data_IF_950224505308
#
_entry.id   IF_950224505308
#
_cell.length_a   1.000
_cell.length_b   1.000
_cell.length_c   1.000
_cell.angle_alpha   90.00
_cell.angle_beta   90.00
_cell.angle_gamma   90.00
#
_symmetry.space_group_name_H-M   'P 1'
#
loop_
_entity.id
_entity.type
_entity.pdbx_description
1 polymer ?
#
# COMPACT_ATOMS: atom_id res chain seq x y z
N UNK A 1 0.89 -12.17 -4.12
CA UNK A 1 2.40 -11.78 -4.84
C UNK A 1 2.93 -11.32 -3.30
N UNK A 2 2.48 -9.66 -3.54
CA UNK A 2 2.68 -8.90 -1.68
C UNK A 2 2.72 -9.76 -0.51
N UNK A 3 1.63 -11.31 -0.16
CA UNK A 3 1.67 -11.95 0.86
C UNK A 3 2.77 -12.31 1.14
N UNK A 4 3.35 -13.13 -0.07
CA UNK A 4 4.88 -13.70 -0.01
C UNK A 4 6.23 -12.88 0.83
N UNK A 5 6.13 -11.70 0.24
CA UNK A 5 7.54 -10.75 0.29
C UNK A 5 6.70 -10.15 1.78
N UNK A 6 5.75 -10.10 2.04
CA UNK A 6 5.41 -9.91 3.71
C UNK A 6 5.86 -10.90 4.80
N UNK A 7 5.31 -12.06 4.07
CA UNK A 7 5.77 -13.41 4.75
C UNK A 7 7.38 -13.03 5.09
N UNK A 8 8.14 -13.17 3.90
CA UNK A 8 9.58 -12.83 4.45
C UNK A 8 10.26 -11.78 5.03
N UNK A 9 9.58 -10.74 4.82
CA UNK A 9 9.57 -9.41 6.01
C UNK A 9 9.30 -9.49 6.86
N UNK A 10 8.83 -9.96 7.83
CA UNK A 10 8.26 -10.75 8.99
C UNK A 10 9.25 -11.27 9.64
N UNK A 11 10.11 -11.75 9.08
CA UNK A 11 11.40 -12.36 9.80
C UNK A 11 12.81 -11.59 10.30
N UNK A 12 12.63 -10.15 9.94
CA UNK A 12 12.90 -8.97 10.39
C UNK A 12 12.85 -8.52 11.43
N UNK A 13 13.06 -8.28 12.33
CA UNK A 13 12.82 -7.39 13.61
C UNK A 13 13.04 -6.24 13.47
N UNK A 14 13.53 -5.20 12.34
CA UNK A 14 14.02 -3.98 12.35
C UNK A 14 13.46 -3.32 11.11
N UNK A 15 12.02 -4.23 10.73
CA UNK A 15 10.62 -3.87 9.53
C UNK A 15 9.52 -3.99 10.59
N UNK A 16 8.83 -2.50 10.22
CA UNK A 16 7.60 -2.82 10.17
C UNK A 16 6.67 -2.73 8.77
N UNK A 17 5.53 -3.49 8.94
CA UNK A 17 5.10 -3.89 7.72
C UNK A 17 3.83 -3.00 8.04
N UNK A 18 3.26 -1.87 6.37
CA UNK A 18 1.70 -1.47 6.84
C UNK A 18 0.80 -1.66 5.49
N UNK A 19 0.09 -2.67 5.80
CA UNK A 19 -0.95 -2.52 4.92
C UNK A 19 -1.69 -1.61 4.35
N UNK A 20 -1.90 -1.24 2.93
CA UNK A 20 -3.00 -0.11 2.96
C UNK A 20 -3.85 -0.53 1.59
N UNK A 21 -4.68 -0.69 1.89
CA UNK A 21 -5.73 -0.95 0.38
C UNK A 21 -6.60 0.47 0.56
N UNK A 22 -6.71 1.09 -0.65
CA UNK A 22 -7.32 2.33 -1.05
C UNK A 22 -8.83 1.92 -1.32
N UNK A 23 -9.11 0.98 -1.64
CA UNK A 23 -11.08 0.07 -1.83
C UNK A 23 -11.35 0.20 -0.76
N UNK A 24 -10.94 0.06 0.00
CA UNK A 24 -11.63 0.19 1.55
C UNK A 24 -11.92 2.02 2.06
N UNK A 25 -11.56 3.06 1.57
CA UNK A 25 -11.88 4.34 1.69
C UNK A 25 -13.33 4.05 0.91
N UNK A 26 -14.38 5.41 1.69
CA UNK A 26 -15.48 5.23 1.59
C UNK A 26 -15.60 6.25 0.28
N UNK A 27 -14.29 7.17 -0.34
CA UNK A 27 -14.44 7.59 -1.24
C UNK A 27 -13.20 8.24 -1.81
N UNK A 28 -12.64 9.09 -2.68
CA UNK A 28 -11.32 9.63 -3.43
C UNK A 28 -10.90 10.60 -2.17
N UNK A 29 -11.39 11.00 -2.06
CA UNK A 29 -11.27 12.12 -0.82
C UNK A 29 -10.66 11.65 0.44
N UNK A 30 -11.01 10.55 0.70
CA UNK A 30 -11.27 9.73 2.02
C UNK A 30 -9.56 9.05 2.33
N UNK A 31 -8.93 8.52 0.46
CA UNK A 31 -8.13 7.39 1.08
C UNK A 31 -6.60 8.12 1.34
N UNK A 32 -6.40 9.43 1.55
CA UNK A 32 -5.32 10.38 2.00
C UNK A 32 -5.53 10.72 3.37
N UNK A 33 -6.76 10.29 3.78
CA UNK A 33 -7.13 10.57 5.45
C UNK A 33 -6.70 9.03 6.12
N UNK A 34 -7.40 8.47 5.56
CA UNK A 34 -7.81 6.90 5.90
C UNK A 34 -6.08 6.14 5.74
N UNK A 35 -5.21 6.63 4.76
CA UNK A 35 -3.56 6.15 4.57
C UNK A 35 -3.15 6.98 5.75
N UNK A 36 -2.68 7.97 6.20
CA UNK A 36 -2.36 8.79 7.87
C UNK A 36 -2.61 8.60 8.75
N UNK A 37 -4.38 7.99 8.90
CA UNK A 37 -4.59 7.42 9.81
C UNK A 37 -4.29 5.53 10.60
N UNK A 38 -3.91 4.92 9.33
CA UNK A 38 -3.40 3.72 9.51
C UNK A 38 -1.78 3.48 10.27
N UNK A 39 -1.47 4.68 9.12
CA UNK A 39 0.11 5.30 9.73
C UNK A 39 0.00 5.56 10.90
N UNK A 40 -0.93 6.02 11.34
CA UNK A 40 -0.51 6.57 12.90
C UNK A 40 -1.20 5.03 13.83
N UNK A 41 -1.55 4.37 13.26
CA UNK A 41 -2.40 3.20 14.37
C UNK A 41 -1.24 2.61 14.49
N UNK A 42 -0.66 2.39 13.12
CA UNK A 42 0.64 0.80 13.35
C UNK A 42 1.77 1.59 14.13
N UNK A 43 2.11 2.57 13.86
CA UNK A 43 3.25 3.06 14.35
C UNK A 43 3.50 4.40 15.60
N UNK A 44 2.22 3.94 16.31
CA UNK A 44 1.72 4.49 17.89
C UNK A 44 2.08 3.32 18.63
N UNK A 45 2.49 2.43 17.81
CA UNK A 45 2.84 1.25 18.86
C UNK A 45 3.95 1.28 19.29
N UNK A 46 4.76 1.56 18.64
CA UNK A 46 6.49 1.97 18.46
C UNK A 46 6.79 3.48 19.20
N UNK A 47 5.95 4.82 18.80
CA UNK A 47 5.88 6.00 19.22
C UNK A 47 4.74 6.15 19.91
N UNK A 48 4.93 6.48 21.26
CA UNK A 48 3.82 7.32 22.05
C UNK A 48 3.16 8.49 21.86
N UNK A 49 4.04 9.64 20.97
CA UNK A 49 3.47 10.54 20.34
C UNK A 49 2.95 10.47 18.53
N UNK A 50 2.78 9.47 18.02
CA UNK A 50 2.95 9.18 16.76
C UNK A 50 1.45 9.91 16.32
N UNK A 51 0.20 9.82 16.92
CA UNK A 51 -1.14 10.12 16.71
C UNK A 51 -1.00 11.34 16.63
N UNK A 52 -0.05 11.95 17.51
CA UNK A 52 -0.13 13.65 17.79
C UNK A 52 0.44 14.14 16.50
N UNK A 53 1.35 13.79 16.36
CA UNK A 53 2.25 14.36 15.19
C UNK A 53 1.77 13.98 13.73
N UNK A 54 1.29 12.76 13.35
CA UNK A 54 0.30 12.46 12.36
C UNK A 54 -0.85 13.30 12.22
N UNK A 55 -1.50 13.86 13.19
CA UNK A 55 -2.52 14.66 13.35
C UNK A 55 -2.10 15.84 12.67
N UNK A 56 -1.60 16.65 13.72
CA UNK A 56 -0.82 17.84 13.18
C UNK A 56 -0.57 17.86 11.85
N UNK A 57 0.40 16.66 10.90
CA UNK A 57 0.40 16.58 9.52
C UNK A 57 -1.14 16.63 8.67
N UNK A 58 -2.15 16.00 9.03
CA UNK A 58 -3.23 15.84 8.79
C UNK A 58 -3.64 16.99 8.55
N UNK A 59 -3.76 17.93 9.65
CA UNK A 59 -4.78 19.25 9.51
C UNK A 59 -3.87 20.27 8.86
N UNK A 60 -2.88 20.44 8.73
CA UNK A 60 -1.67 21.09 7.75
C UNK A 60 -2.09 20.78 6.27
N UNK A 61 -1.93 19.25 5.87
CA UNK A 61 -2.66 19.12 4.84
C UNK A 61 -3.94 19.27 4.30
N UNK A 62 -4.79 20.10 4.93
CA UNK A 62 -6.58 20.22 4.90
C UNK A 62 -7.40 18.84 4.70
N UNK A 63 -6.77 17.79 5.00
CA UNK A 63 -7.18 16.67 5.01
C UNK A 63 -8.91 16.20 5.74
N UNK A 64 -8.26 16.45 7.01
CA UNK A 64 -8.96 16.79 7.82
C UNK A 64 -10.73 17.67 7.56
N UNK A 65 -10.48 18.54 6.47
CA UNK A 65 -11.33 19.64 5.95
C UNK A 65 -13.00 19.36 5.69
N UNK A 66 -12.28 17.84 4.69
CA UNK A 66 -13.25 17.14 4.06
C UNK A 66 -14.11 15.69 4.82
N UNK A 67 -15.62 15.77 5.13
CA UNK A 67 -16.61 15.13 5.87
C UNK A 67 -15.68 13.32 6.06
N UNK A 68 -14.87 13.40 7.17
CA UNK A 68 -14.60 12.52 7.51
C UNK A 68 -15.00 12.29 9.31
N UNK A 69 -14.91 11.21 9.76
CA UNK A 69 -15.33 11.07 11.28
C UNK A 69 -15.06 11.80 12.67
N UNK A 70 -13.33 11.69 11.86
CA UNK A 70 -12.43 12.64 12.51
C UNK A 70 -12.66 14.06 12.99
N UNK A 71 -13.67 15.01 11.84
CA UNK A 71 -13.81 16.15 11.89
C UNK A 71 -14.80 16.58 13.28
N UNK A 72 -15.45 15.39 13.59
CA UNK A 72 -16.21 15.70 14.74
C UNK A 72 -15.64 15.35 15.69
N UNK A 73 -14.51 14.91 16.10
CA UNK A 73 -13.90 14.14 17.25
C UNK A 73 -13.29 15.41 17.41
N UNK A 74 -12.92 16.34 16.60
CA UNK A 74 -11.20 16.79 17.03
C UNK A 74 -11.73 18.40 17.07
N UNK A 75 -12.77 18.51 17.23
CA UNK A 75 -13.09 20.36 17.44
C UNK A 75 -12.10 21.34 18.10
N UNK A 76 -11.44 21.84 17.43
CA UNK A 76 -10.56 22.77 17.15
C UNK A 76 -9.15 23.07 16.31
N UNK A 77 -9.29 24.24 15.47
CA UNK A 77 -8.56 24.27 14.54
C UNK A 77 -7.26 25.12 14.53
N UNK A 78 -6.02 24.62 14.87
CA UNK A 78 -5.26 25.98 14.76
C UNK A 78 -4.10 25.90 13.57
N UNK A 79 -3.84 26.40 12.82
CA UNK A 79 -2.79 26.76 11.42
C UNK A 79 -1.19 26.82 11.96
N UNK A 80 -0.76 25.83 11.63
CA UNK A 80 0.37 25.66 12.06
C UNK A 80 1.39 25.41 10.27
N UNK A 81 2.43 26.27 10.39
CA UNK A 81 2.90 26.28 9.13
C UNK A 81 3.29 24.76 8.62
N UNK A 82 2.60 24.68 7.42
CA UNK A 82 2.80 22.48 6.91
C UNK A 82 4.32 22.39 6.94
N UNK A 83 5.31 23.07 6.74
CA UNK A 83 6.39 22.78 6.73
C UNK A 83 7.08 22.11 8.28
N UNK A 84 6.59 22.36 9.26
CA UNK A 84 6.90 22.26 10.53
C UNK A 84 6.19 20.83 10.57
N UNK A 85 5.07 20.64 10.95
CA UNK A 85 4.35 19.23 10.90
C UNK A 85 5.43 18.26 10.36
N UNK A 86 5.21 18.47 8.67
CA UNK A 86 6.14 17.49 7.98
C UNK A 86 7.45 17.19 8.40
N UNK A 87 8.38 18.07 8.86
CA UNK A 87 9.62 17.73 9.78
C UNK A 87 9.33 16.81 11.26
N UNK A 88 8.26 17.28 11.82
CA UNK A 88 8.20 16.65 13.20
C UNK A 88 8.03 14.69 12.59
N UNK A 89 6.88 14.64 11.53
CA UNK A 89 6.57 13.11 11.08
C UNK A 89 7.70 12.20 10.56
N UNK A 90 8.83 13.13 10.32
CA UNK A 90 10.04 12.63 9.84
C UNK A 90 10.89 12.86 10.87
N UNK A 91 11.27 13.60 11.76
CA UNK A 91 11.71 12.91 13.08
C UNK A 91 11.58 11.95 14.05
N UNK A 92 9.96 11.80 14.05
CA UNK A 92 9.54 10.71 14.59
C UNK A 92 9.51 9.39 13.74
N UNK A 93 9.30 9.26 12.37
CA UNK A 93 9.86 8.38 11.79
C UNK A 93 11.42 7.87 11.58
N UNK A 94 12.02 8.73 11.71
CA UNK A 94 13.48 8.10 11.71
C UNK A 94 13.94 7.87 13.43
N UNK A 95 13.21 8.78 14.48
CA UNK A 95 13.45 8.06 15.92
C UNK A 95 13.06 6.80 15.81
N UNK A 96 12.17 6.22 15.22
CA UNK A 96 12.10 4.65 14.79
C UNK A 96 13.21 3.77 14.97
N UNK A 97 14.26 4.23 14.27
CA UNK A 97 15.10 3.27 13.84
C UNK A 97 15.11 1.70 13.31
N UNK A 98 13.90 1.94 12.38
CA UNK A 98 13.07 0.75 11.73
C UNK A 98 12.87 1.00 10.64
N UNK A 99 12.83 0.36 9.42
CA UNK A 99 12.58 0.50 8.03
C UNK A 99 10.98 0.05 8.15
N UNK A 100 10.24 1.28 7.24
CA UNK A 100 9.13 1.24 7.15
C UNK A 100 8.42 0.85 5.75
N UNK A 101 7.89 -0.08 5.86
CA UNK A 101 7.33 -0.79 4.03
C UNK A 101 5.98 -0.73 4.34
N UNK A 102 5.50 0.14 3.14
CA UNK A 102 4.23 0.21 2.90
C UNK A 102 3.91 -0.55 1.90
N UNK A 103 2.82 -1.50 2.02
CA UNK A 103 2.25 -2.67 0.84
C UNK A 103 1.20 -1.99 0.39
N UNK A 104 1.35 -1.93 -0.62
CA UNK A 104 -0.50 -1.22 -1.43
C UNK A 104 -0.78 -2.27 -2.86
N UNK A 105 -1.89 -2.54 -2.56
CA UNK A 105 -2.30 -4.11 -3.39
C UNK A 105 -3.75 -3.59 -4.17
N UNK A 106 -3.75 -4.33 -5.41
CA UNK A 106 -4.66 -4.03 -6.53
C UNK A 106 -5.05 -2.60 -6.51
N UNK A 107 -4.03 -1.79 -7.27
CA UNK A 107 -4.25 -0.50 -7.89
C UNK A 107 -5.18 -0.80 -9.16
N UNK A 108 -4.96 -1.88 -9.66
CA UNK A 108 -6.05 -1.99 -11.31
C UNK A 108 -7.13 -1.98 -10.85
N UNK A 109 -7.93 -2.28 -9.70
CA UNK A 109 -9.45 -2.38 -9.33
C UNK A 109 -9.81 -1.20 -8.96
N UNK A 110 -8.59 0.24 -9.05
CA UNK A 110 -9.42 1.18 -8.17
C UNK A 110 -9.63 2.21 -9.95
N UNK A 111 -10.44 2.77 -10.00
CA UNK A 111 -11.02 4.04 -10.78
C UNK A 111 -10.04 5.08 -11.33
N UNK A 112 -10.06 5.63 -11.93
CA UNK A 112 -8.48 6.32 -12.37
C UNK A 112 -8.61 7.79 -11.42
N UNK A 113 -9.49 8.06 -11.04
CA UNK A 113 -9.31 9.14 -9.91
C UNK A 113 -8.28 8.35 -8.50
N UNK A 114 -9.08 7.49 -8.12
CA UNK A 114 -8.42 7.34 -7.12
C UNK A 114 -7.20 6.36 -7.23
N UNK A 115 -6.86 5.79 -8.44
CA UNK A 115 -5.41 5.83 -8.40
C UNK A 115 -4.24 7.06 -8.86
N UNK A 116 -5.01 7.90 -9.24
CA UNK A 116 -4.28 9.34 -9.20
C UNK A 116 -4.37 9.58 -7.79
N UNK A 117 -5.19 9.76 -6.80
CA UNK A 117 -5.00 10.09 -5.55
C UNK A 117 -3.77 9.34 -4.68
N UNK A 118 -3.45 8.16 -5.12
CA UNK A 118 -2.79 7.16 -4.33
C UNK A 118 -1.33 7.51 -5.00
N UNK A 119 -1.61 7.37 -6.12
CA UNK A 119 -0.28 8.12 -6.82
C UNK A 119 0.35 9.34 -5.80
N UNK A 120 -0.16 10.44 -5.65
CA UNK A 120 -0.14 11.85 -5.10
C UNK A 120 0.27 11.09 -3.95
N UNK A 121 -0.32 10.46 -3.21
CA UNK A 121 -0.19 9.89 -2.01
C UNK A 121 1.13 9.61 -1.29
N UNK A 122 1.67 8.46 -2.74
CA UNK A 122 2.67 7.72 -2.36
C UNK A 122 4.02 9.27 -2.59
N UNK A 123 3.85 10.26 -3.97
CA UNK A 123 4.61 10.88 -3.93
C UNK A 123 5.09 12.30 -3.22
N UNK A 124 3.58 12.57 -2.04
CA UNK A 124 3.84 13.13 -0.99
C UNK A 124 4.75 12.87 -0.27
N UNK A 125 4.40 11.54 0.08
CA UNK A 125 5.13 11.02 1.20
C UNK A 125 6.43 9.91 1.03
N UNK A 126 6.92 9.61 -0.18
CA UNK A 126 7.75 8.56 -0.40
C UNK A 126 9.36 9.37 -0.49
N UNK A 127 9.15 10.90 0.73
CA UNK A 127 10.68 10.97 1.20
C UNK A 127 10.25 11.03 2.55
N UNK A 128 9.94 10.29 2.92
CA UNK A 128 10.00 9.77 4.41
C UNK A 128 11.01 8.92 4.61
N UNK A 129 12.08 9.31 5.70
CA UNK A 129 13.07 8.41 5.95
C UNK A 129 12.79 7.10 6.20
N UNK A 130 13.47 6.15 6.02
CA UNK A 130 13.50 4.79 5.64
C UNK A 130 12.73 4.08 6.01
N UNK A 131 11.80 4.64 4.65
CA UNK A 131 10.09 4.74 4.42
C UNK A 131 9.99 4.19 2.74
N UNK A 132 9.82 2.98 2.60
CA UNK A 132 9.66 2.16 1.38
C UNK A 132 7.74 1.73 0.52
N UNK A 133 7.48 2.35 -0.17
CA UNK A 133 6.27 2.05 -0.79
C UNK A 133 6.48 0.65 -2.03
N UNK A 134 5.89 -0.02 -1.88
CA UNK A 134 5.72 -1.28 -2.28
C UNK A 134 4.56 -1.51 -2.86
N UNK A 135 4.23 -1.64 -4.14
CA UNK A 135 2.39 -1.66 -5.01
C UNK A 135 2.43 -2.70 -6.06
N UNK A 136 1.97 -3.04 -6.03
CA UNK A 136 1.63 -4.16 -7.38
C UNK A 136 0.39 -3.76 -7.88
N UNK A 137 0.43 -3.93 -9.18
CA UNK A 137 -0.78 -3.31 -10.21
C UNK A 137 0.05 -3.61 -11.59
N UNK A 138 -1.10 -3.71 -12.36
CA UNK A 138 -1.10 -4.15 -14.04
C UNK A 138 -0.87 -2.75 -14.72
N UNK A 139 0.30 -2.81 -14.93
CA UNK A 139 1.25 -1.36 -15.72
C UNK A 139 0.04 -0.75 -16.97
N UNK A 140 -0.36 -1.99 -17.67
CA UNK A 140 -1.01 -1.69 -18.45
C UNK A 140 -2.53 -0.76 -18.46
N UNK A 141 -2.77 -1.26 -17.56
CA UNK A 141 -4.34 -1.15 -16.98
C UNK A 141 -4.17 0.13 -16.50
N UNK A 142 -3.28 0.53 -15.48
CA UNK A 142 -2.98 1.68 -14.86
C UNK A 142 -3.16 2.75 -15.52
N UNK A 143 -2.32 2.77 -16.70
CA UNK A 143 -1.61 3.89 -17.96
C UNK A 143 -2.29 3.82 -18.37
N UNK A 144 -3.67 2.73 -18.95
CA UNK A 144 -4.75 3.11 -19.80
C UNK A 144 -5.77 4.00 -19.69
N UNK A 145 -5.93 3.77 -18.01
CA UNK A 145 -6.69 4.52 -17.29
C UNK A 145 -6.51 5.86 -16.45
N UNK A 146 -5.53 5.97 -16.67
CA UNK A 146 -4.90 7.33 -16.44
C UNK A 146 -4.37 8.69 -17.59
N UNK A 147 -4.69 7.56 -18.44
CA UNK A 147 -4.24 8.50 -19.82
C UNK A 147 -6.07 9.07 -20.31
N UNK A 148 -6.80 8.86 -19.43
CA UNK A 148 -8.45 9.13 -19.80
C UNK A 148 -8.57 10.35 -18.43
N UNK A 149 -8.09 9.78 -17.78
CA UNK A 149 -8.18 11.60 -16.35
C UNK A 149 -7.46 12.33 -16.32
N UNK A 150 -6.33 11.95 -16.96
CA UNK A 150 -5.01 13.09 -17.03
C UNK A 150 -4.76 13.10 -18.58
N UNK A 151 -5.45 14.22 -19.40
CA UNK A 151 -5.14 14.98 -20.78
C UNK A 151 -3.39 14.82 -21.07
N UNK A 152 -2.80 13.49 -21.18
CA UNK A 152 -1.56 13.09 -21.92
C UNK A 152 -1.21 13.36 -23.04
N UNK A 153 -0.23 13.86 -23.86
CA UNK A 153 0.37 13.35 -25.13
C UNK A 153 0.47 11.48 -25.19
N UNK A 154 -0.27 11.15 -26.07
CA UNK A 154 0.18 9.75 -26.63
C UNK A 154 2.12 9.29 -26.47
N UNK A 155 1.45 8.13 -25.61
CA UNK A 155 3.27 7.57 -25.40
C UNK A 155 3.87 7.52 -24.21
N UNK A 156 3.50 8.41 -23.32
CA UNK A 156 4.36 8.09 -22.12
C UNK A 156 3.42 7.60 -20.73
N UNK A 157 4.31 6.66 -20.29
CA UNK A 157 4.31 6.43 -18.82
C UNK A 157 3.73 6.77 -17.93
N UNK A 158 2.64 7.04 -17.45
CA UNK A 158 2.13 7.80 -15.84
C UNK A 158 3.40 7.19 -15.04
N UNK A 159 2.96 5.98 -14.86
CA UNK A 159 3.96 5.38 -13.74
C UNK A 159 5.52 6.02 -13.69
N UNK A 160 6.07 5.55 -14.37
CA UNK A 160 7.48 6.59 -14.40
C UNK A 160 8.20 7.19 -13.64
N UNK A 161 6.54 8.70 -13.72
CA UNK A 161 7.37 9.66 -12.96
C UNK A 161 6.76 9.16 -11.02
N UNK A 162 6.40 8.16 -10.91
CA UNK A 162 6.21 7.83 -9.26
C UNK A 162 6.38 6.99 -8.53
N UNK A 163 6.89 5.86 -9.43
CA UNK A 163 7.75 4.91 -9.17
C UNK A 163 9.56 4.89 -9.28
N UNK A 164 10.54 4.83 -8.63
CA UNK A 164 11.91 4.96 -8.73
C UNK A 164 12.21 3.66 -9.14
N UNK A 165 11.47 2.67 -9.39
CA UNK A 165 11.88 0.88 -10.10
C UNK A 165 10.33 0.19 -9.98
N UNK A 166 10.81 -0.30 -11.40
CA UNK A 166 9.66 -0.69 -11.46
C UNK A 166 10.23 -2.08 -11.63
N UNK A 167 9.77 -3.44 -11.40
CA UNK A 167 9.74 -4.99 -11.35
C UNK A 167 8.83 -5.91 -12.35
N UNK A 168 9.46 -5.87 -13.58
CA UNK A 168 7.95 -7.04 -13.96
C UNK A 168 8.28 -8.25 -13.94
N UNK A 169 6.81 -8.42 -13.19
CA UNK A 169 6.80 -10.00 -12.76
C UNK A 169 7.34 -11.10 -14.31
N UNK A 170 7.47 -12.04 -13.97
CA UNK A 170 8.05 -13.20 -15.23
C UNK A 170 6.12 -13.82 -15.20
N UNK A 171 6.06 -13.76 -16.54
CA UNK A 171 4.80 -14.28 -17.13
C UNK A 171 5.48 -15.84 -16.24
N UNK A 172 4.70 -16.70 -16.09
CA UNK A 172 4.48 -17.87 -15.72
C UNK A 172 4.18 -18.55 -16.88
N UNK A 173 4.93 -19.48 -17.40
CA UNK A 173 4.33 -20.55 -18.47
C UNK A 173 3.13 -21.21 -18.11
N UNK A 174 2.25 -21.50 -18.66
CA UNK A 174 1.36 -22.67 -18.25
C UNK A 174 2.00 -23.53 -17.16
N UNK A 175 2.86 -23.81 -17.97
CA UNK A 175 3.35 -25.14 -17.26
C UNK A 175 4.11 -24.75 -15.88
N UNK A 176 4.72 -24.14 -15.77
CA UNK A 176 4.99 -22.99 -14.14
C UNK A 176 3.97 -23.25 -13.57
N UNK A 177 2.73 -22.54 -13.64
CA UNK A 177 1.78 -22.52 -13.03
C UNK A 177 1.07 -23.66 -12.50
N UNK A 178 1.09 -24.76 -13.39
CA UNK A 178 0.68 -26.11 -12.95
C UNK A 178 1.04 -26.64 -12.10
N UNK A 179 2.84 -26.72 -12.73
CA UNK A 179 3.34 -27.18 -11.54
C UNK A 179 3.66 -26.65 -10.43
N UNK A 180 3.65 -25.61 -10.26
CA UNK A 180 3.41 -24.91 -8.81
C UNK A 180 2.28 -24.76 -8.26
N UNK A 181 0.96 -25.44 -8.57
CA UNK A 181 -0.38 -25.71 -8.34
C UNK A 181 -0.69 -26.80 -7.95
N UNK A 182 0.23 -28.01 -8.34
CA UNK A 182 0.46 -29.09 -8.49
C UNK A 182 1.41 -29.40 -6.82
N UNK A 183 2.13 -28.79 -6.63
CA UNK A 183 3.07 -29.05 -5.49
C UNK A 183 2.52 -28.34 -4.12
N UNK A 184 1.65 -27.44 -4.23
CA UNK A 184 1.24 -26.39 -3.31
C UNK A 184 -0.41 -27.61 -3.29
N UNK A 185 -1.04 -28.17 -4.03
CA UNK A 185 -1.77 -29.19 -3.67
C UNK A 185 -1.72 -30.24 -2.83
N UNK A 186 -0.22 -30.78 -3.15
CA UNK A 186 0.28 -32.07 -2.80
C UNK A 186 0.86 -31.89 -0.89
N UNK A 187 1.52 -30.57 -1.26
CA UNK A 187 1.57 -30.02 0.49
C UNK A 187 0.40 -30.16 1.32
N UNK A 188 -1.01 -29.29 0.61
CA UNK A 188 -1.83 -29.54 1.44
C UNK A 188 -2.64 -30.72 1.91
N UNK A 189 -2.42 -31.39 0.54
CA UNK A 189 -2.89 -32.94 0.79
C UNK A 189 -2.35 -33.78 2.40
N UNK A 190 -1.04 -33.17 2.00
CA UNK A 190 0.65 -33.95 3.23
C UNK A 190 0.04 -33.28 4.67
N UNK A 191 -0.16 -32.06 4.78
CA UNK A 191 -0.56 -31.25 5.90
C UNK A 191 -2.19 -31.79 6.58
N UNK A 192 -2.89 -32.29 5.67
CA UNK A 192 -4.09 -32.70 6.52
C UNK A 192 -4.75 -31.69 5.95
N UNK A 193 -4.92 -30.67 5.16
CA UNK A 193 -5.80 -29.43 4.83
C UNK A 193 -7.27 -30.36 3.86
N UNK A 194 -6.55 -30.99 2.98
CA UNK A 194 -7.32 -31.78 2.13
C UNK A 194 -7.49 -32.93 2.32
N UNK A 195 -8.86 -33.35 2.80
CA UNK A 195 -9.19 -35.08 2.95
C UNK A 195 -10.31 -35.49 1.86
N UNK A 196 -10.65 -34.67 1.09
CA UNK A 196 -11.70 -35.41 0.23
C UNK A 196 -11.41 -35.65 -0.91
N UNK A 197 -9.87 -35.86 -1.27
CA UNK A 197 -8.51 -35.68 -2.54
C UNK A 197 -8.01 -37.21 -2.64
N UNK A 198 -7.61 -37.57 -3.53
CA UNK A 198 -7.20 -39.08 -3.33
C UNK A 198 -5.29 -38.31 -3.83
N UNK A 199 -3.97 -39.12 -3.42
CA UNK A 199 -3.32 -38.16 -4.61
C UNK A 199 -3.21 -38.67 -5.91
N UNK A 200 -3.82 -39.77 -6.18
CA UNK A 200 -4.14 -39.97 -7.75
C UNK A 200 -4.94 -39.30 -8.23
N UNK A 201 -6.57 -38.36 -7.66
CA UNK A 201 -7.20 -37.56 -8.27
C UNK A 201 -6.53 -36.12 -8.60
N UNK A 202 -5.00 -36.04 -7.92
CA UNK A 202 -3.90 -35.08 -7.76
C UNK A 202 -3.33 -35.14 -9.14
N UNK A 203 -2.96 -36.33 -9.69
CA UNK A 203 -2.38 -36.13 -10.30
C UNK A 203 -2.74 -36.36 -12.20
N UNK A 204 -3.97 -37.26 -11.68
CA UNK A 204 -4.80 -36.94 -12.89
C UNK A 204 -5.34 -35.65 -13.27
N UNK A 205 -5.44 -34.61 -12.39
CA UNK A 205 -6.36 -33.38 -13.17
C UNK A 205 -4.87 -32.46 -13.83
N UNK A 206 -3.70 -32.96 -13.61
CA UNK A 206 -2.16 -31.56 -14.36
C UNK A 206 -1.49 -32.96 -15.11
#
# INVERSE_FOLDING_TARGET
>A
MLNFLRDDLLQYNDVIIIDFNARVSANVNCIQSDFLSIIATQLSQYHTGMKSVVKDYMEDLNVLARDTIWSKVLGIIHINDATDSREKIQKAVAALNKKIVILIDDLDRLTGEEILEVLKLINKNASFQNTVFVTAYDKQYVNTVLGSVVCCPEGRDFTDKYFNMELPLPESLNNQRSSFLFYELKRLFREGFITNLTEQDIEQSF
#
